data_IF_481042566655
#
_entry.id   IF_481042566655
#
_cell.length_a   1.000
_cell.length_b   1.000
_cell.length_c   1.000
_cell.angle_alpha   90.00
_cell.angle_beta   90.00
_cell.angle_gamma   90.00
#
_symmetry.space_group_name_H-M   'P 1'
#
loop_
_entity.id
_entity.type
_entity.pdbx_description
1 polymer ?
#
# COMPACT_ATOMS: atom_id res chain seq x y z
N UNK A 1 -10.93 4.23 -24.74
CA UNK A 1 -10.67 4.46 -23.50
C UNK A 1 -9.64 4.00 -23.58
N UNK A 2 -8.54 5.54 -23.71
CA UNK A 2 -7.08 4.77 -23.99
C UNK A 2 -6.37 5.24 -22.46
N UNK A 3 -5.71 3.92 -21.97
CA UNK A 3 -5.23 3.73 -21.22
C UNK A 3 -3.82 5.15 -20.55
N UNK A 4 -3.63 5.64 -19.55
CA UNK A 4 -2.32 6.55 -19.54
C UNK A 4 -1.74 5.90 -18.77
N UNK A 5 -0.42 4.90 -18.47
CA UNK A 5 0.35 4.97 -17.58
C UNK A 5 1.09 6.15 -16.70
N UNK A 6 1.25 5.97 -15.27
CA UNK A 6 1.88 7.17 -14.78
C UNK A 6 2.99 7.02 -14.96
N UNK A 7 4.06 8.09 -15.73
CA UNK A 7 5.18 7.97 -15.91
C UNK A 7 6.18 7.86 -14.69
N UNK A 8 5.38 8.52 -13.56
CA UNK A 8 6.49 8.80 -12.27
C UNK A 8 5.91 8.23 -10.90
N UNK A 9 7.12 7.66 -10.48
CA UNK A 9 6.73 6.79 -8.89
C UNK A 9 6.02 8.31 -8.07
N UNK A 10 5.91 9.15 -8.31
CA UNK A 10 5.24 10.71 -7.67
C UNK A 10 3.58 10.72 -8.36
N UNK A 11 3.26 10.39 -9.51
CA UNK A 11 2.12 10.53 -10.23
C UNK A 11 1.73 9.13 -9.56
N UNK A 12 2.30 7.89 -9.64
CA UNK A 12 1.57 6.58 -9.12
C UNK A 12 1.27 6.58 -7.56
N UNK A 13 2.36 7.40 -6.69
CA UNK A 13 1.89 7.38 -5.24
C UNK A 13 0.60 8.44 -5.05
N UNK A 14 0.15 9.66 -5.76
CA UNK A 14 -0.84 10.32 -5.58
C UNK A 14 -2.50 9.06 -6.12
N UNK A 15 -2.00 8.70 -6.90
CA UNK A 15 -2.91 7.64 -7.46
C UNK A 15 -3.19 6.92 -6.55
N UNK A 16 -2.36 5.62 -5.88
CA UNK A 16 -3.03 4.99 -5.09
C UNK A 16 -3.12 5.59 -3.67
N UNK A 17 -2.57 6.59 -3.35
CA UNK A 17 -2.88 7.37 -2.08
C UNK A 17 -4.54 7.67 -2.06
N UNK A 18 -5.39 8.04 -3.30
CA UNK A 18 -6.88 8.48 -3.34
C UNK A 18 -7.09 7.35 -3.49
N UNK A 19 -6.72 6.43 -4.45
CA UNK A 19 -7.67 5.31 -4.40
C UNK A 19 -8.06 3.96 -2.49
N UNK A 20 -6.81 4.20 -2.30
CA UNK A 20 -7.27 3.89 -0.54
C UNK A 20 -8.19 4.85 0.11
N UNK A 21 -8.09 5.80 0.09
CA UNK A 21 -8.99 6.86 0.41
C UNK A 21 -10.93 6.57 0.20
N UNK A 22 -10.97 6.51 -1.08
CA UNK A 22 -11.95 6.18 -2.11
C UNK A 22 -12.18 4.88 -1.62
N UNK A 23 -11.27 4.33 -1.52
CA UNK A 23 -12.15 2.65 -0.75
C UNK A 23 -12.42 2.60 0.91
N UNK A 24 -11.81 3.56 1.56
CA UNK A 24 -12.11 3.56 3.18
C UNK A 24 -13.43 4.56 2.96
N UNK A 25 -13.59 5.51 2.10
CA UNK A 25 -15.21 5.84 1.78
C UNK A 25 -16.53 4.86 1.52
N UNK A 26 -16.01 4.26 0.28
CA UNK A 26 -16.87 2.79 0.33
C UNK A 26 -17.05 2.23 1.46
N UNK A 27 -15.94 1.65 1.95
CA UNK A 27 -16.37 0.24 3.04
C UNK A 27 -16.91 0.98 4.06
N UNK A 28 -17.04 2.57 4.55
CA UNK A 28 -17.77 3.54 5.32
C UNK A 28 -19.10 3.39 4.34
N UNK A 29 -19.63 3.83 3.78
CA UNK A 29 -20.95 3.89 2.99
C UNK A 29 -21.67 2.49 2.92
N UNK A 30 -21.30 1.41 2.33
CA UNK A 30 -21.48 0.16 2.35
C UNK A 30 -21.01 -0.64 3.16
N UNK A 31 -21.42 -1.04 3.95
CA UNK A 31 -21.34 -2.07 5.35
C UNK A 31 -21.41 -3.50 4.99
N UNK A 32 -22.62 -3.96 4.16
CA UNK A 32 -22.62 -4.96 3.62
C UNK A 32 -22.05 -6.20 2.51
N UNK A 33 -20.96 -5.23 1.72
CA UNK A 33 -19.64 -6.25 0.79
C UNK A 33 -18.47 -5.68 1.00
N UNK A 34 -17.73 -5.53 2.32
CA UNK A 34 -17.15 -5.24 2.80
C UNK A 34 -15.57 -6.79 2.67
N UNK A 35 -15.23 -6.88 1.29
CA UNK A 35 -14.31 -7.69 1.56
C UNK A 35 -13.03 -7.72 1.84
N UNK A 36 -12.47 -8.34 2.68
CA UNK A 36 -11.16 -8.49 3.68
C UNK A 36 -9.99 -7.98 2.84
N UNK A 37 -9.87 -8.84 1.62
CA UNK A 37 -8.83 -8.13 0.81
C UNK A 37 -8.15 -7.07 0.75
N UNK A 38 -9.66 -5.86 0.96
CA UNK A 38 -9.06 -4.61 1.28
C UNK A 38 -8.08 -3.87 2.31
N UNK A 39 -8.56 -4.70 3.42
CA UNK A 39 -7.42 -4.01 4.29
C UNK A 39 -6.30 -5.21 4.42
N UNK A 40 -5.89 -5.91 3.25
CA UNK A 40 -4.71 -5.79 3.68
C UNK A 40 -3.54 -5.55 3.30
N UNK A 41 -3.87 -4.38 2.11
CA UNK A 41 -2.26 -3.68 2.26
C UNK A 41 -2.76 -2.46 3.62
N UNK A 42 -3.72 -1.87 4.36
CA UNK A 42 -3.59 -0.97 5.42
C UNK A 42 -2.90 -1.35 6.79
N UNK A 43 -3.53 -3.25 7.12
CA UNK A 43 -2.85 -3.91 7.98
C UNK A 43 -1.51 -4.34 7.58
N UNK A 44 -1.11 -4.70 6.85
CA UNK A 44 0.16 -4.31 6.06
C UNK A 44 1.26 -3.56 6.77
N UNK A 45 0.54 -1.97 6.10
CA UNK A 45 1.43 -0.72 6.87
C UNK A 45 1.78 -0.61 8.44
N UNK A 46 0.40 -1.03 9.46
CA UNK A 46 0.31 -1.57 10.71
C UNK A 46 1.63 -2.30 10.91
N UNK A 47 1.56 -3.27 10.69
CA UNK A 47 2.29 -4.37 10.80
C UNK A 47 3.99 -4.00 10.60
N UNK A 48 4.12 -3.22 9.61
CA UNK A 48 5.12 -2.75 8.74
C UNK A 48 6.31 -1.80 10.03
N UNK A 49 5.23 -1.30 10.33
CA UNK A 49 5.28 -0.06 11.54
C UNK A 49 5.58 -0.39 13.16
N UNK A 50 5.04 -1.93 13.18
CA UNK A 50 5.28 -2.35 14.66
C UNK A 50 6.00 -2.87 14.36
N UNK A 51 6.70 -4.00 13.27
CA UNK A 51 7.88 -4.52 13.37
C UNK A 51 9.38 -4.12 13.30
N UNK A 52 9.21 -2.46 12.72
CA UNK A 52 9.96 -1.50 13.17
C UNK A 52 10.46 -0.51 14.27
N UNK A 53 9.45 -0.29 14.40
CA UNK A 53 9.52 0.11 16.15
C UNK A 53 10.03 -1.10 17.21
N UNK A 54 9.21 -1.36 16.66
CA UNK A 54 9.35 -3.45 18.10
C UNK A 54 10.80 -3.76 18.02
N UNK A 55 11.55 -3.82 16.25
CA UNK A 55 12.62 -4.40 16.29
C UNK A 55 13.71 -3.00 17.16
N UNK A 56 13.22 -1.75 16.72
CA UNK A 56 14.47 -0.74 17.14
C UNK A 56 13.90 -0.74 19.66
N UNK A 57 12.98 -1.44 19.70
CA UNK A 57 12.68 -0.45 21.22
C UNK A 57 12.54 -2.05 21.91
N UNK A 58 12.22 -2.82 21.58
CA UNK A 58 11.71 -4.31 22.66
C UNK A 58 12.67 -5.23 21.99
N UNK A 59 12.81 -6.15 20.80
CA UNK A 59 13.69 -6.97 20.16
C UNK A 59 14.16 -7.17 18.88
N UNK A 60 15.14 -7.36 18.42
CA UNK A 60 15.31 -7.68 16.64
C UNK A 60 14.76 -8.53 16.48
N UNK A 61 14.24 -9.34 16.90
CA UNK A 61 13.27 -10.86 16.63
C UNK A 61 11.99 -10.02 15.88
N UNK A 62 11.36 -8.85 15.87
CA UNK A 62 10.32 -8.25 15.55
C UNK A 62 10.90 -7.66 14.12
N UNK A 63 12.20 -7.29 13.67
CA UNK A 63 12.41 -7.06 12.76
C UNK A 63 11.89 -8.39 11.31
N UNK A 64 11.64 -9.11 11.68
CA UNK A 64 11.42 -10.61 10.57
C UNK A 64 10.19 -10.29 9.81
N UNK A 65 9.13 -9.71 10.67
CA UNK A 65 7.67 -8.92 9.38
C UNK A 65 8.60 -8.18 8.54
N UNK A 66 9.09 -6.74 9.08
CA UNK A 66 9.80 -6.25 7.46
C UNK A 66 10.69 -6.95 6.84
N UNK A 67 11.23 -7.26 7.07
CA UNK A 67 12.49 -8.25 6.56
C UNK A 67 11.55 -9.59 5.00
N UNK A 68 10.67 -10.03 6.12
CA UNK A 68 9.70 -10.76 5.31
C UNK A 68 9.18 -9.78 3.86
N UNK A 69 8.52 -9.23 4.55
CA UNK A 69 7.83 -7.70 3.40
C UNK A 69 8.87 -6.95 2.02
N UNK A 70 10.23 -6.89 2.64
CA UNK A 70 11.18 -6.41 1.66
C UNK A 70 11.87 -7.74 0.49
N UNK A 71 11.52 -9.01 1.62
CA UNK A 71 12.01 -10.01 0.85
C UNK A 71 11.02 -10.83 -0.54
N UNK A 72 9.74 -10.57 0.18
CA UNK A 72 8.76 -11.17 -0.70
C UNK A 72 8.62 -9.79 -2.41
N UNK A 73 8.66 -8.70 -1.78
CA UNK A 73 8.65 -7.91 -2.36
C UNK A 73 10.11 -7.95 -3.72
N UNK A 74 11.18 -8.21 -3.07
CA UNK A 74 12.74 -8.66 -4.42
C UNK A 74 12.08 -9.82 -4.85
N UNK A 75 11.87 -11.14 -4.14
CA UNK A 75 11.24 -11.91 -5.06
C UNK A 75 10.32 -11.81 -6.19
N UNK A 76 9.08 -10.96 -5.58
CA UNK A 76 8.56 -10.62 -6.51
C UNK A 76 8.85 -9.63 -7.77
N UNK A 77 9.51 -8.88 -7.51
CA UNK A 77 9.74 -8.13 -8.58
C UNK A 77 10.79 -9.04 -9.51
N UNK A 78 11.40 -10.11 -9.14
CA UNK A 78 12.44 -10.83 -9.67
C UNK A 78 11.51 -11.72 -10.85
N UNK A 79 10.47 -12.23 -10.16
CA UNK A 79 9.57 -13.33 -10.69
C UNK A 79 9.03 -12.69 -11.94
N UNK A 80 8.20 -11.03 -11.59
CA UNK A 80 7.58 -10.56 -12.72
C UNK A 80 7.84 -9.24 -13.28
N UNK A 81 9.49 -9.12 -13.52
CA UNK A 81 9.79 -8.07 -13.84
C UNK A 81 10.78 -9.46 -15.51
N UNK A 82 10.33 -9.00 -16.32
CA UNK A 82 10.89 -9.64 -17.96
C UNK A 82 12.48 -8.94 -18.19
N UNK A 83 12.58 -7.66 -17.76
CA UNK A 83 14.05 -7.05 -18.10
C UNK A 83 15.06 -6.84 -16.58
N UNK A 84 16.29 -6.77 -16.88
CA UNK A 84 16.94 -6.06 -15.70
C UNK A 84 16.77 -4.91 -15.21
N UNK A 85 15.97 -4.11 -16.03
CA UNK A 85 15.94 -2.63 -15.55
C UNK A 85 14.51 -2.45 -14.91
N UNK A 86 13.63 -3.48 -15.08
CA UNK A 86 12.09 -3.78 -14.33
C UNK A 86 12.26 -4.44 -13.17
N UNK A 87 13.43 -5.51 -12.68
CA UNK A 87 13.50 -5.76 -11.91
C UNK A 87 14.13 -5.60 -10.60
N UNK A 88 14.43 -3.81 -11.16
CA UNK A 88 15.14 -3.18 -10.59
C UNK A 88 14.45 -1.98 -9.60
N UNK A 89 13.17 -1.54 -10.76
CA UNK A 89 12.69 -0.46 -10.65
C UNK A 89 11.13 -1.05 -9.75
N UNK A 90 10.59 -2.27 -9.98
CA UNK A 90 9.73 -3.08 -9.47
C UNK A 90 9.75 -2.69 -7.96
N UNK A 91 10.50 -3.14 -7.52
CA UNK A 91 10.28 -3.06 -5.63
C UNK A 91 9.82 -1.39 -4.94
N UNK A 92 10.44 -0.79 -5.93
CA UNK A 92 9.99 0.58 -5.41
C UNK A 92 8.52 0.82 -5.72
N UNK A 93 8.21 0.39 -6.87
CA UNK A 93 6.66 0.40 -7.72
C UNK A 93 5.82 -0.31 -6.77
N UNK A 94 5.87 -1.43 -6.48
CA UNK A 94 5.22 -2.70 -5.27
C UNK A 94 4.97 -2.17 -4.22
N UNK A 95 6.30 -1.23 -3.38
CA UNK A 95 5.84 -0.82 -2.58
C UNK A 95 5.58 0.48 -2.27
N UNK A 96 5.66 1.38 -3.02
CA UNK A 96 5.31 2.28 -3.53
C UNK A 96 2.89 2.16 -3.64
N UNK A 97 2.93 1.12 -4.08
CA UNK A 97 1.33 0.31 -4.39
C UNK A 97 1.14 0.06 -3.19
N UNK A 98 1.87 -0.52 -2.09
CA UNK A 98 1.27 -1.03 -0.96
C UNK A 98 0.83 -0.24 0.04
N UNK A 99 2.13 0.66 0.26
CA UNK A 99 2.60 1.39 1.38
C UNK A 99 1.33 2.93 1.17
N UNK A 100 1.69 3.31 0.20
CA UNK A 100 0.96 4.54 -0.20
C UNK A 100 -0.89 4.65 0.12
N UNK A 101 -1.02 3.50 -0.89
CA UNK A 101 -2.66 2.86 -0.95
C UNK A 101 -2.54 2.97 0.87
N UNK A 102 -1.92 2.08 2.02
CA UNK A 102 -2.47 1.59 3.16
C UNK A 102 -3.04 2.70 3.51
N UNK A 103 -1.59 3.79 3.68
CA UNK A 103 -1.69 5.23 4.19
C UNK A 103 -2.76 6.00 3.69
N UNK A 104 -3.31 6.02 2.69
CA UNK A 104 -4.41 6.57 1.67
C UNK A 104 -5.53 6.04 2.62
N UNK A 105 -5.59 4.72 2.30
CA UNK A 105 -7.04 4.18 3.61
C UNK A 105 -7.13 4.70 5.08
N UNK A 106 -5.64 4.51 6.16
CA UNK A 106 -5.52 4.92 7.18
C UNK A 106 -6.05 6.00 7.60
N UNK A 107 -5.38 7.24 6.47
CA UNK A 107 -5.78 9.08 6.17
C UNK A 107 -7.03 9.05 5.90
N UNK A 108 -7.90 8.37 5.67
CA UNK A 108 -8.89 9.04 4.63
C UNK A 108 -10.13 9.73 5.65
N UNK A 109 -10.12 10.96 5.33
CA UNK A 109 -10.74 11.58 6.17
C UNK A 109 -12.45 11.21 5.69
N UNK A 110 -12.96 11.53 7.46
CA UNK A 110 -15.17 11.38 7.19
C UNK A 110 -15.32 11.93 6.26
N UNK A 111 -15.07 13.39 6.24
CA UNK A 111 -15.96 14.43 5.02
C UNK A 111 -14.96 14.16 3.63
N UNK A 112 -14.85 13.47 3.54
CA UNK A 112 -14.10 13.27 1.69
C UNK A 112 -15.25 12.93 1.12
N UNK A 113 -16.29 12.71 1.59
CA UNK A 113 -17.83 13.03 0.36
C UNK A 113 -18.48 13.95 1.20
N UNK A 114 -18.23 15.07 0.56
CA UNK A 114 -18.60 16.59 0.97
C UNK A 114 -19.95 16.51 1.20
N UNK A 115 -20.07 16.78 2.36
CA UNK A 115 -21.52 16.92 2.20
C UNK A 115 -22.05 18.07 1.48
N UNK A 116 -22.64 17.51 0.02
CA UNK A 116 -23.71 18.86 -0.26
C UNK A 116 -24.69 18.44 0.64
N UNK A 117 -25.06 19.49 1.91
CA UNK A 117 -26.15 20.20 3.05
C UNK A 117 -25.83 21.06 1.83
#
# INVERSE_FOLDING_TARGET
MTYRPRSTLRALAKQYFQYGRWRRVISRSHKGSVNYRYLAPPTAVLILIASILGGFFLSSILFIPVLTYLLAILLGSFVIGETWKEKIVLPAVLATMHIVWGLGYLTSPKNLLGTHN
#
